data_IF_017845538984
#
_entry.id   IF_017845538984
#
_cell.length_a   1.000
_cell.length_b   1.000
_cell.length_c   1.000
_cell.angle_alpha   90.00
_cell.angle_beta   90.00
_cell.angle_gamma   90.00
#
_symmetry.space_group_name_H-M   'P 1'
#
loop_
_entity.id
_entity.type
_entity.pdbx_description
1 polymer ?
#
# COMPACT_ATOMS: atom_id res chain seq x y z
N UNK A 1 9.68 53.31 -14.68
CA UNK A 1 11.44 53.32 -15.46
C UNK A 1 12.50 52.76 -15.29
N UNK A 2 13.37 51.82 -16.17
CA UNK A 2 12.84 50.81 -16.87
C UNK A 2 13.24 49.42 -16.31
N UNK A 3 13.13 48.38 -17.20
CA UNK A 3 13.97 46.94 -17.89
C UNK A 3 14.83 47.13 -18.37
N UNK A 4 15.77 46.77 -18.64
CA UNK A 4 16.73 46.49 -19.39
C UNK A 4 17.55 45.45 -19.37
N UNK A 5 17.28 44.00 -20.08
CA UNK A 5 17.70 43.17 -21.03
C UNK A 5 19.22 43.00 -20.40
N UNK A 6 19.14 41.38 -20.26
CA UNK A 6 20.33 40.47 -20.75
C UNK A 6 20.05 39.44 -21.50
N UNK A 7 20.34 39.71 -22.67
CA UNK A 7 20.09 38.61 -23.89
C UNK A 7 21.96 37.72 -23.98
N UNK A 8 21.68 36.42 -24.31
CA UNK A 8 22.87 36.36 -24.82
C UNK A 8 24.22 35.39 -24.24
N UNK A 9 24.51 34.26 -24.25
CA UNK A 9 25.20 33.20 -24.63
C UNK A 9 24.42 32.23 -25.04
N UNK A 10 24.38 31.41 -26.91
CA UNK A 10 24.37 29.84 -27.22
C UNK A 10 25.82 29.68 -27.30
N UNK A 11 26.13 28.73 -26.87
CA UNK A 11 27.72 27.80 -27.36
C UNK A 11 26.90 26.51 -27.18
N UNK A 12 26.53 26.19 -28.90
CA UNK A 12 27.21 24.74 -28.92
C UNK A 12 28.56 24.12 -29.20
N UNK A 13 28.41 22.55 -28.50
CA UNK A 13 29.17 22.14 -28.81
C UNK A 13 28.64 20.73 -29.45
N UNK A 14 29.22 20.12 -30.71
CA UNK A 14 28.66 18.74 -30.98
C UNK A 14 30.52 18.61 -30.56
N UNK A 15 30.20 17.59 -30.34
CA UNK A 15 30.84 15.81 -30.18
C UNK A 15 30.80 14.86 -30.30
N UNK A 16 31.65 13.56 -30.76
CA UNK A 16 31.48 12.74 -32.35
C UNK A 16 30.68 11.53 -32.38
N UNK A 17 30.09 11.58 -33.33
CA UNK A 17 30.12 10.10 -33.69
C UNK A 17 30.55 9.24 -33.81
N UNK A 18 30.72 7.99 -33.45
CA UNK A 18 31.49 6.92 -32.99
C UNK A 18 30.74 5.60 -33.97
N UNK A 19 31.22 5.28 -34.84
CA UNK A 19 30.89 4.44 -36.20
C UNK A 19 30.87 2.72 -35.58
N UNK A 20 30.18 1.89 -36.35
CA UNK A 20 29.62 0.83 -36.33
C UNK A 20 30.98 -0.01 -36.22
N UNK A 21 31.19 -1.10 -36.01
CA UNK A 21 31.75 -2.38 -36.67
C UNK A 21 31.02 -3.54 -36.71
N UNK A 22 30.94 -3.59 -37.91
CA UNK A 22 29.95 -5.12 -38.19
C UNK A 22 31.46 -6.16 -38.32
N UNK A 23 31.64 -7.33 -37.94
CA UNK A 23 32.06 -7.90 -37.95
C UNK A 23 31.65 -9.39 -37.85
N UNK A 24 30.96 -10.04 -39.50
CA UNK A 24 30.57 -11.04 -39.29
C UNK A 24 31.75 -11.92 -39.68
N UNK A 25 31.89 -13.10 -38.95
CA UNK A 25 32.61 -14.15 -39.05
C UNK A 25 31.94 -15.57 -39.22
N UNK A 26 31.21 -15.89 -41.01
CA UNK A 26 31.24 -17.28 -40.90
C UNK A 26 31.87 -18.21 -41.18
N UNK A 27 31.45 -19.13 -40.24
CA UNK A 27 32.69 -20.43 -40.45
C UNK A 27 31.30 -21.60 -40.38
N UNK A 28 31.58 -22.20 -41.72
CA UNK A 28 31.24 -23.44 -42.61
C UNK A 28 32.15 -24.63 -41.86
N UNK A 29 31.07 -25.49 -40.80
CA UNK A 29 32.07 -26.67 -40.88
C UNK A 29 30.91 -27.74 -41.51
N UNK A 30 31.56 -28.09 -42.37
CA UNK A 30 31.19 -29.95 -43.27
C UNK A 30 31.44 -30.64 -42.92
N UNK A 31 30.99 -31.66 -42.17
CA UNK A 31 31.39 -33.15 -41.78
C UNK A 31 30.49 -34.14 -41.13
N UNK A 32 29.82 -34.92 -41.95
CA UNK A 32 29.28 -36.28 -41.84
C UNK A 32 29.22 -36.88 -40.80
N UNK A 33 28.36 -38.32 -40.73
CA UNK A 33 27.74 -38.97 -39.74
C UNK A 33 28.03 -39.98 -38.69
N UNK A 34 28.00 -40.08 -37.69
CA UNK A 34 28.44 -41.01 -36.79
C UNK A 34 27.17 -41.02 -35.60
N UNK A 35 26.47 -41.84 -35.06
CA UNK A 35 25.52 -42.39 -34.16
C UNK A 35 25.69 -41.88 -32.71
N UNK A 36 24.20 -41.52 -32.49
CA UNK A 36 24.13 -40.50 -31.65
C UNK A 36 23.25 -41.46 -30.58
N UNK A 37 23.78 -42.17 -29.23
CA UNK A 37 22.83 -43.16 -28.58
C UNK A 37 21.83 -42.15 -28.11
N UNK A 38 20.61 -42.91 -28.06
CA UNK A 38 19.37 -42.47 -27.43
C UNK A 38 19.65 -42.12 -26.13
N UNK A 39 19.81 -40.63 -25.72
CA UNK A 39 19.75 -39.85 -24.25
C UNK A 39 17.98 -39.92 -24.18
N UNK A 40 17.84 -40.54 -23.36
CA UNK A 40 16.38 -40.51 -22.76
C UNK A 40 16.49 -39.07 -22.33
N UNK A 41 15.38 -38.64 -23.01
CA UNK A 41 14.95 -37.11 -22.61
C UNK A 41 14.06 -37.27 -21.38
N UNK A 42 14.70 -36.97 -20.17
CA UNK A 42 14.25 -36.73 -19.07
C UNK A 42 13.82 -35.15 -19.09
N UNK A 43 12.53 -35.32 -19.50
CA UNK A 43 11.94 -33.83 -19.27
C UNK A 43 11.98 -33.21 -18.01
N UNK A 44 12.76 -32.80 -17.21
CA UNK A 44 12.84 -31.99 -15.96
C UNK A 44 11.79 -30.82 -15.80
N UNK A 45 10.60 -31.36 -16.17
CA UNK A 45 9.20 -29.82 -16.04
C UNK A 45 9.99 -29.36 -14.67
N UNK A 46 10.53 -28.02 -14.87
CA UNK A 46 10.75 -27.52 -13.60
C UNK A 46 9.70 -26.85 -13.53
N UNK A 47 8.52 -26.89 -12.08
CA UNK A 47 7.77 -25.92 -12.13
C UNK A 47 8.35 -24.80 -12.27
N UNK A 48 7.58 -24.11 -12.87
CA UNK A 48 7.56 -22.46 -12.96
C UNK A 48 7.10 -22.27 -12.05
N UNK A 49 7.58 -21.69 -11.02
CA UNK A 49 7.13 -20.81 -9.57
C UNK A 49 6.21 -20.13 -9.94
N UNK A 50 5.56 -20.05 -10.43
CA UNK A 50 4.69 -18.38 -10.75
C UNK A 50 5.22 -17.90 -9.21
N UNK A 51 5.92 -16.86 -9.49
CA UNK A 51 6.22 -15.60 -8.86
C UNK A 51 5.39 -14.74 -8.19
N UNK A 52 4.38 -14.70 -7.34
CA UNK A 52 2.99 -14.17 -7.10
C UNK A 52 3.94 -12.61 -6.51
N UNK A 53 3.76 -11.83 -7.73
CA UNK A 53 4.39 -10.36 -7.81
C UNK A 53 3.09 -10.16 -6.78
N UNK A 54 3.85 -9.99 -5.43
CA UNK A 54 3.19 -9.32 -4.52
C UNK A 54 2.92 -7.94 -4.48
N UNK A 55 2.02 -6.78 -5.33
CA UNK A 55 2.35 -6.10 -5.62
C UNK A 55 2.05 -5.12 -4.35
N UNK A 56 2.64 -3.96 -3.76
CA UNK A 56 2.61 -3.36 -2.49
C UNK A 56 1.63 -2.40 -2.55
N UNK A 57 1.45 -2.22 -1.45
CA UNK A 57 -0.14 -1.08 -1.25
C UNK A 57 0.34 -0.06 -1.89
N UNK A 58 1.62 0.65 -1.73
CA UNK A 58 2.13 1.68 -2.29
C UNK A 58 1.40 1.94 -3.59
N UNK A 59 2.15 0.57 -4.80
CA UNK A 59 2.32 0.40 -6.00
C UNK A 59 0.41 0.09 -6.06
N UNK A 60 -0.09 -0.12 -5.71
CA UNK A 60 -2.16 -0.90 -5.98
C UNK A 60 -2.75 0.89 -5.74
N UNK A 61 -2.24 1.76 -5.09
CA UNK A 61 -3.08 3.14 -5.20
C UNK A 61 -2.63 3.47 -6.47
N UNK A 62 -1.42 3.73 -6.79
CA UNK A 62 -1.01 4.32 -8.26
C UNK A 62 -1.22 3.69 -9.27
N UNK A 63 -1.91 1.88 -9.72
CA UNK A 63 -2.61 1.98 -10.58
C UNK A 63 -3.57 2.50 -10.37
N UNK A 64 -4.63 1.89 -9.26
CA UNK A 64 -5.41 2.42 -8.82
C UNK A 64 -6.43 4.00 -9.26
N UNK A 65 -5.09 4.55 -8.96
CA UNK A 65 -5.50 5.96 -9.37
C UNK A 65 -5.96 6.30 -10.95
N UNK A 66 -4.66 5.76 -11.61
CA UNK A 66 -4.48 5.77 -13.25
C UNK A 66 -5.90 5.05 -13.47
N UNK A 67 -6.59 3.90 -13.10
CA UNK A 67 -8.17 3.61 -13.10
C UNK A 67 -8.87 4.79 -12.98
N UNK A 68 -9.31 4.92 -11.63
CA UNK A 68 -9.88 5.94 -11.43
C UNK A 68 -10.13 7.18 -12.30
N UNK A 69 -8.96 7.57 -13.08
CA UNK A 69 -8.53 8.48 -13.59
C UNK A 69 -9.22 8.72 -15.37
N UNK A 70 -9.05 7.37 -15.67
CA UNK A 70 -9.40 6.77 -17.02
C UNK A 70 -11.36 6.42 -16.48
N UNK A 71 -11.89 6.43 -15.82
CA UNK A 71 -12.85 5.91 -15.53
C UNK A 71 -13.85 7.21 -14.95
N UNK A 72 -13.19 8.26 -15.06
CA UNK A 72 -13.54 9.40 -14.43
C UNK A 72 -14.28 9.37 -13.62
N UNK A 73 -13.97 8.70 -12.23
CA UNK A 73 -14.87 8.28 -11.11
C UNK A 73 -14.10 9.62 -10.01
N UNK A 74 -15.02 10.45 -9.77
CA UNK A 74 -14.40 11.82 -8.94
C UNK A 74 -13.98 11.71 -7.34
N UNK A 75 -15.17 10.77 -7.20
CA UNK A 75 -14.85 10.58 -5.51
C UNK A 75 -14.02 9.66 -5.41
N UNK A 76 -13.74 8.68 -6.03
CA UNK A 76 -11.87 7.64 -6.09
C UNK A 76 -11.02 8.51 -6.34
N UNK A 77 -11.00 9.55 -7.20
CA UNK A 77 -9.97 10.14 -7.63
C UNK A 77 -9.37 11.40 -6.61
N UNK A 78 -10.71 11.98 -5.49
CA UNK A 78 -10.49 13.07 -4.64
C UNK A 78 -9.73 12.15 -3.56
N UNK A 79 -10.09 11.09 -3.08
CA UNK A 79 -9.29 10.10 -1.63
C UNK A 79 -8.71 9.50 -2.46
N UNK A 80 -7.79 9.19 -3.58
CA UNK A 80 -6.71 8.32 -3.88
C UNK A 80 -5.39 9.73 -4.05
N UNK A 81 -5.94 11.40 -4.69
CA UNK A 81 -5.05 12.17 -4.09
C UNK A 81 -4.40 12.64 -3.14
N UNK A 82 -6.14 12.72 -1.75
CA UNK A 82 -5.58 12.98 -0.67
C UNK A 82 -4.69 11.68 -0.21
N UNK A 83 -4.74 10.30 -0.40
CA UNK A 83 -3.96 9.34 0.18
C UNK A 83 -2.40 9.84 -0.47
N UNK A 84 -2.28 9.90 -1.83
CA UNK A 84 -1.01 10.79 -2.34
C UNK A 84 0.05 11.30 -1.75
N UNK A 85 -1.24 12.24 -1.17
CA UNK A 85 -0.49 13.53 -0.07
C UNK A 85 -0.17 13.60 0.71
N UNK A 86 -0.81 12.56 1.84
CA UNK A 86 -0.47 12.20 2.79
C UNK A 86 0.86 10.76 3.07
N UNK A 87 0.83 10.25 1.85
CA UNK A 87 2.12 9.28 1.53
C UNK A 87 3.74 10.32 0.92
N UNK A 88 3.28 11.31 0.34
CA UNK A 88 4.05 12.47 -0.05
C UNK A 88 4.96 13.40 1.55
N UNK A 89 4.42 13.64 2.21
CA UNK A 89 4.30 14.35 3.50
C UNK A 89 4.94 13.40 4.53
N UNK A 90 4.21 11.86 4.54
CA UNK A 90 4.93 10.61 5.63
C UNK A 90 6.77 10.98 4.78
N UNK A 91 6.61 10.45 3.93
CA UNK A 91 7.66 10.49 2.93
C UNK A 91 9.11 11.66 2.89
N UNK A 92 8.72 12.91 3.07
CA UNK A 92 9.30 13.80 3.60
C UNK A 92 9.57 13.88 5.05
N UNK A 93 8.49 13.46 6.03
CA UNK A 93 8.67 13.31 7.79
C UNK A 93 9.89 12.43 7.85
N UNK A 94 9.85 11.61 6.89
CA UNK A 94 10.75 10.27 7.15
C UNK A 94 11.79 10.54 6.77
N UNK A 95 12.90 11.94 5.90
CA UNK A 95 13.59 12.50 5.23
C UNK A 95 14.26 11.25 4.01
N UNK A 96 12.79 10.44 3.42
CA UNK A 96 13.04 9.60 2.32
C UNK A 96 12.53 10.10 0.90
N UNK A 97 12.19 11.62 0.68
CA UNK A 97 11.90 12.15 -0.56
C UNK A 97 12.54 11.41 -1.92
N UNK A 98 11.29 10.74 -2.45
CA UNK A 98 11.29 10.11 -4.00
C UNK A 98 11.56 8.43 -3.66
N UNK A 99 11.33 8.03 -2.38
CA UNK A 99 11.17 6.86 -1.88
C UNK A 99 9.43 6.11 -1.97
N UNK A 100 9.46 4.75 -1.38
CA UNK A 100 8.35 4.17 -1.21
C UNK A 100 8.45 3.56 0.42
N UNK A 101 6.78 3.70 0.68
CA UNK A 101 6.51 3.11 2.04
C UNK A 101 6.27 1.47 2.15
N UNK A 102 6.42 1.12 3.37
CA UNK A 102 6.73 -0.24 3.61
C UNK A 102 4.85 -0.16 4.04
N UNK A 103 4.29 -1.70 3.32
CA UNK A 103 3.03 -2.10 3.70
C UNK A 103 1.97 -1.19 5.23
N UNK A 104 3.09 -1.65 6.26
CA UNK A 104 2.91 -0.95 7.42
C UNK A 104 2.77 0.21 7.48
N UNK A 105 3.36 0.81 6.40
CA UNK A 105 3.88 2.52 6.72
C UNK A 105 2.03 3.47 6.23
N UNK A 106 2.27 2.46 5.30
CA UNK A 106 0.87 2.47 4.33
C UNK A 106 -0.44 2.44 5.33
N UNK A 107 -0.55 1.20 5.92
CA UNK A 107 -1.72 1.40 6.36
C UNK A 107 -1.91 2.32 7.79
N UNK A 108 -0.49 2.65 8.23
CA UNK A 108 -0.85 3.88 9.47
C UNK A 108 -1.82 5.07 9.08
N UNK A 109 -1.14 5.19 7.65
CA UNK A 109 -1.51 6.80 6.57
C UNK A 109 -3.33 6.47 6.27
N UNK A 110 -3.64 5.41 5.80
CA UNK A 110 -5.00 4.91 5.17
C UNK A 110 -5.81 5.33 7.07
N UNK A 111 -5.47 4.33 8.17
CA UNK A 111 -6.21 4.21 9.20
C UNK A 111 -6.65 5.65 9.55
N UNK A 112 -5.02 6.32 9.76
CA UNK A 112 -5.92 7.76 10.36
C UNK A 112 -6.45 8.97 9.26
N UNK A 113 -6.49 8.33 7.84
CA UNK A 113 -7.52 8.79 6.89
C UNK A 113 -8.87 8.71 7.22
N UNK A 114 -9.02 7.49 7.13
CA UNK A 114 -10.30 6.78 7.54
C UNK A 114 -10.54 7.40 9.14
N UNK A 115 -9.77 7.46 9.86
CA UNK A 115 -11.01 7.38 11.50
C UNK A 115 -11.14 9.59 11.06
N UNK A 116 -10.23 10.33 10.14
CA UNK A 116 -10.88 11.73 9.95
C UNK A 116 -11.87 11.54 9.23
N UNK A 117 -12.03 10.76 8.27
CA UNK A 117 -13.86 11.04 7.72
C UNK A 117 -14.78 10.21 8.73
N UNK A 118 -14.23 9.21 9.31
CA UNK A 118 -15.37 8.78 10.66
C UNK A 118 -15.80 9.96 11.61
N UNK A 119 -14.45 11.11 12.09
CA UNK A 119 -14.45 12.10 12.91
C UNK A 119 -15.73 12.91 12.62
N UNK A 120 -15.55 13.28 10.81
CA UNK A 120 -15.93 13.86 9.84
C UNK A 120 -17.97 13.76 10.03
N UNK A 121 -17.52 12.44 9.60
CA UNK A 121 -19.38 12.45 9.66
C UNK A 121 -20.10 12.32 10.56
N UNK A 122 -19.38 12.03 12.11
CA UNK A 122 -20.05 12.02 13.24
C UNK A 122 -20.39 13.73 13.74
N UNK A 123 -19.48 14.24 13.21
CA UNK A 123 -19.88 15.86 13.53
C UNK A 123 -21.13 16.53 12.74
N UNK A 124 -21.03 16.25 11.20
CA UNK A 124 -21.72 16.43 10.08
C UNK A 124 -23.23 15.98 10.45
N UNK A 125 -23.03 14.54 11.12
CA UNK A 125 -24.09 14.00 11.37
C UNK A 125 -25.44 14.89 12.63
N UNK A 126 -24.08 15.33 13.85
CA UNK A 126 -24.54 15.90 14.90
C UNK A 126 -25.09 17.42 14.23
N UNK A 127 -24.55 17.88 13.70
CA UNK A 127 -24.92 19.39 12.88
C UNK A 127 -26.44 19.06 11.98
N UNK A 128 -26.39 18.32 11.89
CA UNK A 128 -27.64 17.99 10.88
C UNK A 128 -27.43 18.28 9.26
N UNK A 129 -25.84 18.49 8.99
CA UNK A 129 -25.84 18.34 7.20
C UNK A 129 -25.32 16.69 7.20
N UNK A 130 -26.57 15.95 6.97
CA UNK A 130 -26.37 14.72 6.32
C UNK A 130 -25.72 14.55 4.41
N UNK A 131 -25.22 15.69 3.73
CA UNK A 131 -25.04 16.32 2.63
C UNK A 131 -23.75 16.33 2.94
N UNK A 132 -23.05 16.71 3.66
CA UNK A 132 -21.63 16.58 3.55
C UNK A 132 -21.62 15.20 4.51
N UNK A 133 -22.04 14.67 5.39
CA UNK A 133 -21.44 13.29 6.17
C UNK A 133 -22.03 12.32 5.22
N UNK A 134 -22.63 12.36 4.02
CA UNK A 134 -22.76 11.32 3.14
C UNK A 134 -21.61 11.12 2.12
N UNK A 135 -21.06 12.18 2.09
CA UNK A 135 -19.77 12.63 1.51
C UNK A 135 -18.82 11.69 1.68
N UNK A 136 -18.31 12.08 3.05
CA UNK A 136 -17.22 11.35 3.76
C UNK A 136 -17.43 10.06 3.74
N UNK A 137 -18.57 9.52 4.15
CA UNK A 137 -18.98 8.03 4.30
C UNK A 137 -18.93 7.77 2.83
N UNK A 138 -19.15 7.41 1.81
CA UNK A 138 -18.80 7.42 0.42
C UNK A 138 -17.00 7.56 0.34
N UNK A 139 -16.23 8.24 0.50
CA UNK A 139 -14.76 8.39 0.57
C UNK A 139 -14.37 7.29 1.87
N UNK A 140 -15.16 7.26 3.04
CA UNK A 140 -14.74 6.17 3.65
C UNK A 140 -14.64 4.54 3.33
N UNK A 141 -15.64 4.41 2.86
CA UNK A 141 -15.82 3.28 1.77
C UNK A 141 -14.84 3.38 0.87
N UNK A 142 -14.05 3.68 0.04
CA UNK A 142 -13.21 3.85 -0.86
C UNK A 142 -12.04 3.18 0.18
N UNK A 143 -11.22 4.25 1.34
CA UNK A 143 -10.27 3.99 2.40
C UNK A 143 -10.12 2.21 2.76
N UNK A 144 -11.53 2.15 3.35
CA UNK A 144 -11.83 0.93 3.66
C UNK A 144 -11.43 -0.55 2.44
N UNK A 145 -11.31 -0.18 1.39
CA UNK A 145 -10.85 -1.35 0.46
C UNK A 145 -9.39 -1.78 0.10
N UNK A 146 -8.95 -0.55 0.96
CA UNK A 146 -7.35 -0.69 1.36
C UNK A 146 -6.63 -1.14 2.57
N UNK A 147 -7.82 -1.44 3.37
CA UNK A 147 -7.94 -2.04 4.41
C UNK A 147 -7.96 -3.44 4.47
N UNK A 148 -6.99 -4.26 4.97
CA UNK A 148 -7.03 -5.92 5.26
C UNK A 148 -8.17 -6.23 5.75
N UNK A 149 -8.99 -7.36 5.38
CA UNK A 149 -10.70 -7.93 6.20
C UNK A 149 -10.76 -7.61 7.72
N UNK A 150 -11.64 -6.77 8.02
CA UNK A 150 -12.12 -6.83 9.46
C UNK A 150 -12.24 -7.86 10.39
N UNK A 151 -12.07 -8.26 10.91
CA UNK A 151 -12.27 -9.67 12.60
C UNK A 151 -13.95 -9.64 12.45
N UNK A 152 -14.73 -10.77 12.29
CA UNK A 152 -15.69 -10.67 12.72
C UNK A 152 -16.00 -10.55 13.93
N UNK A 153 -17.28 -10.12 14.80
CA UNK A 153 -17.09 -10.53 16.45
C UNK A 153 -16.71 -11.54 17.35
N UNK A 154 -17.06 -13.13 16.28
CA UNK A 154 -16.50 -14.31 17.51
C UNK A 154 -14.86 -14.21 17.11
N UNK A 155 -14.36 -13.74 15.66
CA UNK A 155 -12.72 -13.95 15.63
C UNK A 155 -12.33 -12.66 17.06
N UNK A 156 -12.75 -11.09 17.12
CA UNK A 156 -12.26 -10.83 17.96
C UNK A 156 -12.55 -11.04 19.60
N UNK A 157 -13.68 -12.08 19.75
CA UNK A 157 -13.56 -12.04 21.07
C UNK A 157 -12.80 -13.22 21.45
N UNK A 158 -12.56 -14.40 20.65
CA UNK A 158 -11.28 -15.33 20.78
C UNK A 158 -9.68 -14.50 20.91
N UNK A 159 -10.27 -13.79 20.48
CA UNK A 159 -8.32 -12.86 19.79
C UNK A 159 -8.16 -12.42 21.11
N UNK A 160 -9.26 -11.88 21.72
CA UNK A 160 -9.61 -11.39 23.31
C UNK A 160 -9.01 -11.83 24.18
N UNK A 161 -9.40 -13.42 24.57
CA UNK A 161 -9.60 -14.46 25.32
C UNK A 161 -8.44 -14.86 25.38
N UNK A 162 -7.77 -15.00 24.24
CA UNK A 162 -6.16 -15.40 23.97
C UNK A 162 -4.77 -14.66 24.60
N UNK A 163 -4.99 -13.46 23.84
CA UNK A 163 -4.51 -12.04 24.37
C UNK A 163 -4.64 -11.87 25.47
N UNK A 164 -5.66 -12.01 26.19
CA UNK A 164 -6.00 -11.94 28.17
C UNK A 164 -5.06 -12.97 29.05
N UNK A 165 -5.55 -14.10 28.40
CA UNK A 165 -4.35 -15.53 28.65
C UNK A 165 -2.86 -15.24 28.79
N UNK A 166 -2.49 -14.67 27.51
CA UNK A 166 -1.12 -14.74 26.96
C UNK A 166 -0.53 -13.68 27.97
N UNK A 167 -0.87 -12.74 27.78
CA UNK A 167 -0.58 -11.64 29.00
C UNK A 167 -0.40 -11.40 30.43
N UNK A 168 -1.42 -12.24 30.65
CA UNK A 168 -1.50 -12.69 32.29
C UNK A 168 -3.09 -11.30 32.64
N UNK A 169 -4.00 -11.14 32.27
CA UNK A 169 -4.24 -9.82 32.48
C UNK A 169 -5.39 -10.09 33.27
N UNK A 170 -5.56 -9.60 34.20
CA UNK A 170 -6.74 -10.22 35.74
C UNK A 170 -7.90 -9.00 35.96
N UNK A 171 -6.76 -7.57 35.52
CA UNK A 171 -7.90 -6.65 36.07
C UNK A 171 -8.32 -5.53 35.36
N UNK A 172 -9.42 -4.74 35.43
CA UNK A 172 -9.46 -3.69 33.98
C UNK A 172 -7.78 -2.48 34.17
N UNK A 173 -6.75 -2.65 35.09
CA UNK A 173 -5.81 -1.90 35.40
C UNK A 173 -4.73 -2.78 33.67
N UNK A 174 -5.20 -3.57 33.65
CA UNK A 174 -4.01 -4.61 32.83
C UNK A 174 -4.93 -4.52 31.12
N UNK A 175 -6.03 -3.33 31.04
CA UNK A 175 -6.59 -3.04 29.21
C UNK A 175 -5.60 -2.94 28.46
N UNK A 176 -4.90 -1.83 28.86
CA UNK A 176 -3.62 -1.15 28.03
C UNK A 176 -2.71 -2.08 27.13
N UNK A 177 -2.34 -3.17 28.26
CA UNK A 177 -1.49 -4.23 27.44
C UNK A 177 -2.27 -4.99 26.56
N UNK A 178 -3.55 -5.44 26.73
CA UNK A 178 -4.33 -6.38 26.53
C UNK A 178 -4.17 -5.73 24.94
N UNK A 179 -4.72 -4.43 24.87
CA UNK A 179 -5.17 -3.66 23.68
C UNK A 179 -3.81 -3.31 22.44
N UNK A 180 -2.39 -3.03 23.57
CA UNK A 180 -1.54 -3.04 22.55
C UNK A 180 -0.91 -4.34 21.91
N UNK A 181 -0.99 -5.46 22.55
CA UNK A 181 -1.07 -6.24 22.31
C UNK A 181 -1.22 -6.61 20.57
N UNK A 182 -2.72 -6.61 21.10
CA UNK A 182 -3.91 -6.62 19.71
C UNK A 182 -3.84 -5.96 18.56
N UNK A 183 -3.12 -4.73 18.63
CA UNK A 183 -3.07 -3.71 18.14
C UNK A 183 -1.84 -4.07 16.96
N UNK A 184 -0.66 -4.64 17.59
CA UNK A 184 0.19 -4.77 17.01
C UNK A 184 0.36 -5.54 16.03
N UNK A 185 -0.32 -6.89 16.44
CA UNK A 185 -0.57 -7.78 15.76
C UNK A 185 -1.73 -7.66 14.42
N UNK A 186 -3.05 -6.78 14.87
CA UNK A 186 -3.78 -7.03 13.69
C UNK A 186 -4.04 -5.56 13.44
N UNK A 187 -3.31 -5.41 13.02
CA UNK A 187 -3.82 -3.35 12.26
C UNK A 187 -4.23 -3.37 11.79
N UNK A 188 -5.04 -2.29 11.40
CA UNK A 188 -6.33 -2.12 10.35
C UNK A 188 -7.28 -3.14 10.30
N UNK A 189 -7.14 -4.30 10.83
CA UNK A 189 -8.79 -5.36 11.02
C UNK A 189 -9.20 -4.84 12.50
N UNK A 190 -8.64 -4.20 13.34
CA UNK A 190 -9.55 -3.98 14.58
C UNK A 190 -9.90 -2.50 14.58
N UNK A 191 -11.19 -1.88 14.94
CA UNK A 191 -11.43 -1.13 15.34
C UNK A 191 -10.96 -0.62 16.90
N UNK A 192 -10.47 0.45 17.25
CA UNK A 192 -9.59 0.54 18.41
C UNK A 192 -10.82 1.09 19.83
N UNK A 193 -11.89 1.59 19.24
CA UNK A 193 -13.44 2.03 20.04
C UNK A 193 -13.38 0.78 20.34
N UNK A 194 -14.27 -0.30 19.42
CA UNK A 194 -14.83 -1.32 19.52
C UNK A 194 -14.00 -2.54 20.57
N UNK A 195 -12.64 -2.63 20.04
CA UNK A 195 -11.86 -2.88 20.93
C UNK A 195 -11.61 -3.07 22.17
N UNK A 196 -11.77 -1.81 22.33
CA UNK A 196 -11.99 -1.20 24.01
C UNK A 196 -12.62 -1.20 24.92
N UNK A 197 -13.88 -1.13 23.85
CA UNK A 197 -15.62 -1.41 24.84
C UNK A 197 -15.33 -2.94 25.04
N UNK A 198 -14.72 -4.08 24.26
CA UNK A 198 -14.61 -5.77 24.25
C UNK A 198 -13.96 -6.16 25.28
N UNK A 199 -12.51 -5.44 25.24
CA UNK A 199 -11.42 -5.70 26.36
C UNK A 199 -12.50 -5.33 27.70
N UNK A 200 -12.61 -3.97 27.81
CA UNK A 200 -13.11 -3.81 28.90
C UNK A 200 -14.35 -4.32 29.58
N UNK A 201 -15.31 -4.94 28.70
CA UNK A 201 -16.37 -5.83 29.10
C UNK A 201 -15.76 -7.05 29.66
N UNK A 202 -14.72 -7.76 28.94
CA UNK A 202 -14.28 -8.80 29.55
C UNK A 202 -13.61 -8.60 30.71
N UNK A 203 -12.65 -7.81 31.30
CA UNK A 203 -11.98 -7.90 32.09
C UNK A 203 -12.85 -6.89 32.99
N UNK A 204 -13.99 -7.15 33.01
CA UNK A 204 -14.97 -6.26 33.92
C UNK A 204 -15.03 -7.81 35.24
N UNK A 205 -16.01 -7.83 36.29
CA UNK A 205 -15.92 -8.96 37.16
C UNK A 205 -17.49 -9.51 37.04
#
# INVERSE_FOLDING_TARGET
>A
MPYAALQGIARQTAGPAMQSHRSVHSASYAGGPQGFPRFLLFSTLHPTTAMTVTTTLFEQIDVDYIKAYKAKDSVRLTVLRLLKTAVKNRLVELKRPGGSLADEEMLDIIIKEGKQRQDSIDQFTAAGRTDLADKEAAELVILKEYLPKPLSAEELAALIDATVAEVGATSPKDMGKVISAIMAGHKGRVDGKALSEAVKKRLQP
#
